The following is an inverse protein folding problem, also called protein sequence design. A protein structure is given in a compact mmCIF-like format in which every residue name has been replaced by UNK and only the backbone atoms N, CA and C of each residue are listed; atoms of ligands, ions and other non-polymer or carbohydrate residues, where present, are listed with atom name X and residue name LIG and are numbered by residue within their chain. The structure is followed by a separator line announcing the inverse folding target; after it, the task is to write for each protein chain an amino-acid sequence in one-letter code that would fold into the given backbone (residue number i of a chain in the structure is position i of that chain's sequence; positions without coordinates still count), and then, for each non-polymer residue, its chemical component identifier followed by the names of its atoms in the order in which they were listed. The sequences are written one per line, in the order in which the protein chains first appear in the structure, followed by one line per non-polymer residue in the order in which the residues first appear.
data_IF_303332494808
#
_entry.id   IF_303332494808
#
_cell.length_a   1.000
_cell.length_b   1.000
_cell.length_c   1.000
_cell.angle_alpha   90.00
_cell.angle_beta   90.00
_cell.angle_gamma   90.00
#
_symmetry.space_group_name_H-M   'P 1'
#
loop_
_entity.id
_entity.type
_entity.pdbx_description
1 polymer ?
#
# COMPACT_ATOMS: atom_id res chain seq x y z
N UNK A 1 -0.59 -26.50 33.64
CA UNK A 1 0.17 -27.62 31.98
C UNK A 1 -1.48 -27.59 31.03
N UNK A 2 -2.38 -27.93 31.46
CA UNK A 2 -3.36 -28.19 30.74
C UNK A 2 -3.48 -26.65 29.86
N UNK A 3 -3.57 -25.44 29.90
CA UNK A 3 -3.59 -24.38 28.75
C UNK A 3 -2.55 -24.20 28.26
N UNK A 4 -1.29 -24.76 28.38
CA UNK A 4 -0.06 -24.39 27.29
C UNK A 4 -0.38 -25.58 25.90
N UNK A 5 -0.57 -26.30 26.50
CA UNK A 5 -0.88 -27.85 25.40
C UNK A 5 -2.16 -27.33 24.16
N UNK A 6 -3.33 -26.62 24.75
CA UNK A 6 -4.29 -26.18 23.83
C UNK A 6 -3.94 -25.10 23.41
N UNK A 7 -2.87 -24.13 23.67
CA UNK A 7 -3.02 -22.75 22.83
C UNK A 7 -1.76 -23.14 21.93
N UNK A 8 -1.62 -24.28 21.91
CA UNK A 8 -0.04 -24.69 20.71
C UNK A 8 -1.15 -25.47 19.53
N UNK A 9 -2.12 -26.21 19.96
CA UNK A 9 -3.05 -27.01 18.68
C UNK A 9 -3.64 -26.02 17.85
N UNK A 10 -4.27 -24.47 18.69
CA UNK A 10 -4.97 -23.91 17.48
C UNK A 10 -5.19 -23.01 17.06
N UNK A 11 -3.51 -22.45 16.63
CA UNK A 11 -2.07 -21.98 16.37
C UNK A 11 -1.80 -22.99 15.19
N UNK A 12 -1.50 -24.30 15.29
CA UNK A 12 -1.04 -25.02 14.78
C UNK A 12 -2.34 -25.40 13.44
N UNK A 13 -3.60 -25.76 14.00
CA UNK A 13 -4.42 -26.02 13.57
C UNK A 13 -5.00 -24.72 12.22
N UNK A 14 -5.05 -23.45 13.14
CA UNK A 14 -5.46 -22.49 11.62
C UNK A 14 -3.71 -22.36 10.84
N UNK A 15 -2.47 -22.59 11.06
CA UNK A 15 -1.56 -22.94 10.21
C UNK A 15 -1.75 -23.50 9.18
N UNK A 16 -2.26 -24.84 9.49
CA UNK A 16 -2.82 -26.11 8.86
C UNK A 16 -4.03 -25.75 7.70
N UNK A 17 -4.73 -24.77 8.08
CA UNK A 17 -5.86 -24.75 7.50
C UNK A 17 -5.81 -23.42 6.24
N UNK A 18 -4.81 -22.32 6.49
CA UNK A 18 -4.29 -21.63 5.91
C UNK A 18 -3.14 -22.07 5.07
N UNK A 19 -3.04 -23.28 5.50
CA UNK A 19 -1.63 -23.76 4.43
C UNK A 19 -0.33 -23.04 4.75
N UNK A 20 -0.50 -22.11 5.49
CA UNK A 20 0.78 -21.59 5.65
C UNK A 20 2.30 -22.30 6.77
N UNK A 21 3.15 -22.12 6.78
CA UNK A 21 4.02 -22.27 7.87
C UNK A 21 3.62 -21.50 9.42
N UNK A 22 3.69 -22.42 10.25
CA UNK A 22 3.55 -22.12 11.60
C UNK A 22 4.32 -20.43 12.24
N UNK A 23 5.57 -20.47 12.05
CA UNK A 23 6.28 -19.35 12.77
C UNK A 23 6.08 -18.36 10.92
N UNK A 24 5.96 -18.63 10.17
CA UNK A 24 5.02 -17.64 8.97
C UNK A 24 4.19 -16.73 9.59
N UNK A 25 2.90 -17.36 10.64
CA UNK A 25 1.58 -16.89 11.01
C UNK A 25 2.32 -16.26 11.71
N UNK A 26 2.77 -17.19 12.83
CA UNK A 26 3.47 -16.21 14.23
C UNK A 26 4.18 -15.08 13.80
N UNK A 27 4.70 -14.80 12.84
CA UNK A 27 5.25 -13.72 12.59
C UNK A 27 4.29 -12.82 11.68
N UNK A 28 3.52 -13.23 10.91
CA UNK A 28 2.55 -12.44 10.03
C UNK A 28 1.64 -11.51 11.26
N UNK A 29 1.06 -12.56 12.46
CA UNK A 29 0.25 -11.91 13.51
C UNK A 29 1.28 -11.86 14.66
N UNK A 30 1.86 -11.37 15.53
CA UNK A 30 2.40 -11.45 16.45
C UNK A 30 1.42 -11.47 18.17
N UNK A 31 1.73 -12.55 18.23
CA UNK A 31 0.71 -12.60 20.05
C UNK A 31 -0.69 -13.40 19.20
N UNK A 32 -0.34 -14.10 18.25
CA UNK A 32 -1.52 -14.65 17.94
C UNK A 32 -2.30 -16.09 18.98
N UNK A 33 -0.98 -16.54 19.52
CA UNK A 33 -1.17 -17.88 20.51
C UNK A 33 -1.57 -17.38 21.33
N UNK A 34 -1.91 -16.50 22.13
CA UNK A 34 -2.74 -15.59 23.64
C UNK A 34 -4.22 -15.23 22.96
N UNK A 35 -4.26 -14.83 21.69
CA UNK A 35 -5.52 -14.58 21.03
C UNK A 35 -6.35 -15.89 20.91
N UNK A 36 -5.38 -16.75 20.21
CA UNK A 36 -6.41 -17.96 20.17
C UNK A 36 -6.59 -19.11 20.85
N UNK A 37 -5.85 -18.98 22.29
CA UNK A 37 -5.53 -20.30 23.64
C UNK A 37 -6.91 -19.57 24.50
N UNK A 38 -6.91 -18.06 25.00
CA UNK A 38 -7.48 -18.06 26.01
C UNK A 38 -8.03 -16.42 25.80
N UNK A 39 -8.15 -16.17 24.66
CA UNK A 39 -8.21 -14.58 24.25
C UNK A 39 -9.80 -15.00 23.67
N UNK A 40 -10.44 -13.57 22.76
CA UNK A 40 -12.11 -13.74 22.92
C UNK A 40 -12.44 -13.75 21.52
N UNK A 41 -11.23 -14.76 21.06
CA UNK A 41 -11.12 -15.22 19.56
C UNK A 41 -11.14 -16.94 19.65
N UNK A 42 -11.17 -17.59 20.95
CA UNK A 42 -10.92 -19.04 21.21
C UNK A 42 -11.96 -19.55 20.50
N UNK A 43 -11.48 -20.54 19.50
CA UNK A 43 -12.78 -21.51 18.59
C UNK A 43 -12.45 -20.49 17.29
N UNK A 44 -12.48 -19.03 16.96
CA UNK A 44 -12.34 -18.84 15.37
C UNK A 44 -11.47 -19.83 14.92
N UNK A 45 -11.02 -20.77 14.70
CA UNK A 45 -10.19 -21.95 13.79
C UNK A 45 -11.32 -22.96 13.50
N UNK A 46 -12.04 -22.81 14.27
CA UNK A 46 -12.97 -24.44 14.15
C UNK A 46 -14.15 -23.69 13.02
N UNK A 47 -14.21 -23.08 13.28
CA UNK A 47 -15.42 -21.83 12.26
C UNK A 47 -14.62 -21.78 10.81
N UNK A 48 -13.79 -20.98 11.20
CA UNK A 48 -12.72 -20.84 9.30
C UNK A 48 -12.87 -22.33 8.68
N UNK A 49 -12.75 -23.11 9.45
CA UNK A 49 -12.26 -24.69 9.00
C UNK A 49 -13.54 -25.13 8.24
N UNK A 50 -14.78 -25.04 9.25
CA UNK A 50 -16.28 -25.13 8.43
C UNK A 50 -16.24 -24.91 7.49
N UNK A 51 -15.77 -23.33 6.63
CA UNK A 51 -16.23 -22.66 5.89
C UNK A 51 -15.14 -23.19 4.66
N UNK A 52 -13.47 -23.25 4.86
CA UNK A 52 -12.81 -23.44 4.07
C UNK A 52 -12.70 -24.87 3.18
N UNK A 53 -13.42 -26.02 4.06
CA UNK A 53 -13.97 -26.75 3.43
C UNK A 53 -15.34 -26.89 2.40
N UNK A 54 -15.66 -26.23 1.70
CA UNK A 54 -16.86 -25.71 1.10
C UNK A 54 -16.33 -25.61 -0.71
N UNK A 55 -15.05 -25.61 -1.27
CA UNK A 55 -14.63 -25.08 -2.16
C UNK A 55 -13.70 -26.06 -2.94
N UNK A 56 -13.46 -26.57 -4.26
CA UNK A 56 -12.83 -27.91 -4.87
C UNK A 56 -11.09 -26.95 -4.99
N UNK A 57 -10.33 -28.83 -4.91
CA UNK A 57 -9.68 -28.55 -5.67
C UNK A 57 -8.86 -27.36 -6.53
N UNK A 58 -8.11 -26.70 -5.35
CA UNK A 58 -6.73 -25.41 -5.72
C UNK A 58 -5.63 -26.12 -6.28
N UNK A 59 -5.06 -26.59 -6.57
CA UNK A 59 -4.12 -27.02 -6.64
C UNK A 59 -2.83 -25.57 -6.84
N UNK A 60 -1.80 -26.03 -6.20
CA UNK A 60 -0.43 -24.90 -6.29
C UNK A 60 -1.02 -23.63 -5.26
N UNK A 61 0.21 -23.23 -4.56
CA UNK A 61 0.77 -22.20 -4.08
C UNK A 61 0.29 -20.77 -3.88
N UNK A 62 0.31 -19.82 -3.05
CA UNK A 62 1.39 -18.72 -2.70
C UNK A 62 1.18 -18.75 -1.06
N UNK A 63 2.03 -19.26 -0.50
CA UNK A 63 1.57 -19.28 1.04
C UNK A 63 2.26 -17.98 1.63
N UNK A 64 2.87 -17.64 0.89
CA UNK A 64 3.51 -16.01 0.97
C UNK A 64 2.52 -15.04 0.69
N UNK A 65 1.29 -15.17 -0.21
CA UNK A 65 0.28 -14.22 -0.21
C UNK A 65 -0.79 -14.64 0.50
N UNK A 66 -0.68 -15.62 1.10
CA UNK A 66 -1.90 -16.07 1.86
C UNK A 66 -1.09 -15.29 3.45
N UNK A 67 -0.01 -15.46 4.14
CA UNK A 67 0.62 -14.42 4.82
C UNK A 67 0.42 -13.00 4.79
N UNK A 68 0.68 -12.56 3.84
CA UNK A 68 0.46 -10.93 3.18
C UNK A 68 -1.09 -11.24 3.63
N UNK A 69 -1.80 -11.88 2.98
CA UNK A 69 -3.63 -11.36 3.00
C UNK A 69 -3.84 -10.90 4.65
N UNK A 70 -3.48 -12.33 5.73
CA UNK A 70 -3.52 -11.91 7.02
C UNK A 70 -2.76 -11.49 7.72
N UNK A 71 -2.03 -10.70 7.55
CA UNK A 71 -0.98 -9.96 8.03
C UNK A 71 -1.48 -8.27 7.77
N UNK A 72 -2.38 -8.34 6.30
CA UNK A 72 -3.22 -7.36 5.95
C UNK A 72 -4.40 -7.03 7.45
N UNK A 73 -5.40 -8.49 7.29
CA UNK A 73 -6.62 -8.27 8.09
C UNK A 73 -6.26 -7.80 9.85
N UNK A 74 -5.27 -8.77 10.15
CA UNK A 74 -4.91 -8.76 11.69
C UNK A 74 -4.77 -7.13 12.26
N UNK A 75 -4.61 -6.04 10.78
CA UNK A 75 -4.50 -4.84 11.38
C UNK A 75 -5.64 -3.54 11.41
N UNK A 76 -7.16 -4.48 10.74
CA UNK A 76 -8.15 -3.53 10.66
C UNK A 76 -8.68 -3.11 12.12
N UNK A 77 -8.37 -3.24 12.95
CA UNK A 77 -9.05 -2.33 14.66
C UNK A 77 -7.88 -2.05 15.26
N UNK A 78 -6.66 -1.78 14.37
CA UNK A 78 -5.60 -1.49 15.41
C UNK A 78 -5.54 0.32 14.33
N UNK A 79 -5.34 0.91 15.21
CA UNK A 79 -5.04 2.63 15.42
C UNK A 79 -3.77 2.84 14.35
N UNK A 80 -4.07 4.06 13.58
CA UNK A 80 -3.00 4.55 12.33
C UNK A 80 -1.25 4.43 12.61
N UNK A 81 -0.80 4.54 14.54
CA UNK A 81 0.27 4.39 14.69
C UNK A 81 0.50 3.12 15.03
N UNK A 82 -0.31 2.07 15.88
CA UNK A 82 0.11 0.63 15.63
C UNK A 82 0.22 -0.06 14.61
N UNK A 83 -0.91 0.27 13.84
CA UNK A 83 -0.77 -0.57 12.05
C UNK A 83 0.47 0.25 11.57
N UNK A 84 1.22 1.42 11.80
CA UNK A 84 2.97 1.81 11.07
C UNK A 84 3.70 0.91 11.85
N UNK A 85 3.82 1.00 13.08
CA UNK A 85 4.63 0.65 13.86
C UNK A 85 4.61 -1.47 13.65
N UNK A 86 3.75 -1.71 13.31
CA UNK A 86 2.93 -3.25 12.71
C UNK A 86 3.95 -3.59 11.64
N UNK A 87 3.89 -2.84 10.96
CA UNK A 87 4.67 -2.73 9.26
C UNK A 87 5.76 -2.38 9.64
N UNK A 88 6.72 -1.87 10.91
CA UNK A 88 8.04 -1.88 10.44
C UNK A 88 8.02 -0.44 9.98
N UNK A 89 7.41 0.49 10.18
CA UNK A 89 7.72 1.59 9.87
C UNK A 89 7.81 2.84 10.71
N UNK A 90 9.41 4.17 10.25
CA UNK A 90 9.83 4.34 11.25
C UNK A 90 9.11 5.14 11.81
N UNK A 91 9.69 6.14 13.27
CA UNK A 91 8.72 6.50 14.17
C UNK A 91 7.77 8.03 13.63
N UNK A 92 6.94 8.24 14.58
CA UNK A 92 5.77 9.02 13.97
C UNK A 92 4.82 8.71 12.42
N UNK A 93 5.60 7.53 11.86
CA UNK A 93 4.58 7.73 10.62
C UNK A 93 3.22 6.99 11.19
N UNK A 94 2.39 7.09 10.17
CA UNK A 94 0.93 6.73 10.85
C UNK A 94 -0.05 6.30 9.10
N UNK A 95 -0.83 4.98 9.13
CA UNK A 95 -0.89 4.13 8.44
C UNK A 95 -2.50 3.96 8.88
N UNK A 96 -3.29 4.93 8.06
CA UNK A 96 -4.82 4.51 8.04
C UNK A 96 -5.06 2.96 7.32
N UNK A 97 -6.27 2.28 7.92
CA UNK A 97 -6.91 0.76 7.57
C UNK A 97 -6.76 0.79 5.78
N UNK A 98 -6.50 -0.38 5.49
CA UNK A 98 -6.95 -1.01 3.96
C UNK A 98 -5.39 -0.22 3.01
N UNK A 99 -5.06 0.87 3.53
CA UNK A 99 -3.62 0.71 2.83
C UNK A 99 -2.87 -0.39 2.78
N UNK A 100 -1.93 -0.54 1.79
CA UNK A 100 -1.01 -1.37 0.77
C UNK A 100 0.02 -1.11 0.40
N UNK A 101 1.35 -1.61 0.89
CA UNK A 101 2.70 -1.89 0.46
C UNK A 101 2.92 -2.64 0.16
N UNK A 102 3.23 -2.78 -1.40
CA UNK A 102 3.74 -4.23 -2.09
C UNK A 102 5.20 -3.99 -2.37
N UNK A 103 5.46 -5.51 -2.13
CA UNK A 103 6.87 -5.62 -2.07
C UNK A 103 7.78 -4.76 -0.52
N UNK A 104 7.25 -4.90 0.49
CA UNK A 104 7.73 -3.85 1.62
C UNK A 104 8.93 -4.08 1.75
N UNK A 105 9.82 -5.34 1.79
CA UNK A 105 11.58 -5.25 1.70
C UNK A 105 11.83 -4.64 0.51
N UNK A 106 11.38 -3.58 -0.37
CA UNK A 106 11.55 -2.70 -1.35
C UNK A 106 10.94 -1.15 -0.86
N UNK A 107 10.37 -0.74 0.06
CA UNK A 107 10.00 0.30 0.19
C UNK A 107 11.09 1.18 1.45
N UNK A 108 11.27 2.19 0.48
CA UNK A 108 12.40 2.67 2.66
C UNK A 108 11.60 4.01 2.20
N UNK A 109 11.18 4.48 3.57
CA UNK A 109 10.75 5.72 3.98
C UNK A 109 11.52 6.28 5.01
N UNK A 110 11.32 7.54 5.47
CA UNK A 110 11.70 8.44 5.94
C UNK A 110 10.34 8.66 7.68
N UNK A 111 11.06 9.14 8.42
CA UNK A 111 10.12 9.74 9.57
C UNK A 111 8.73 10.27 9.44
N UNK A 112 8.01 10.44 10.14
CA UNK A 112 6.52 11.31 10.25
C UNK A 112 5.72 11.74 8.73
N UNK A 113 5.68 9.99 8.45
CA UNK A 113 4.70 9.98 7.08
C UNK A 113 3.12 9.27 7.58
N UNK A 114 2.33 10.26 6.99
CA UNK A 114 0.89 9.66 6.84
C UNK A 114 0.69 9.00 5.71
N UNK A 115 0.37 7.55 5.75
CA UNK A 115 -0.56 6.94 4.48
C UNK A 115 -1.87 6.83 4.89
N UNK A 116 -2.41 7.54 3.97
CA UNK A 116 -4.44 7.89 3.95
C UNK A 116 -5.21 6.12 3.83
N UNK A 117 -5.99 5.96 4.31
CA UNK A 117 -7.09 5.10 3.61
C UNK A 117 -6.90 4.13 2.52
N UNK A 118 -6.71 3.03 2.40
CA UNK A 118 -6.75 2.02 0.66
C UNK A 118 -5.95 3.03 -0.10
N UNK A 119 -4.32 2.96 0.25
CA UNK A 119 -3.46 3.99 -0.49
C UNK A 119 -2.52 2.70 -0.87
N UNK A 120 -2.46 2.38 -2.35
CA UNK A 120 -1.98 1.73 -2.73
C UNK A 120 -0.16 2.08 -3.07
N UNK A 121 0.79 1.60 -2.32
CA UNK A 121 2.25 1.48 -2.09
C UNK A 121 2.94 0.36 -3.04
N UNK A 122 3.26 0.78 -4.05
CA UNK A 122 3.84 -0.37 -5.02
C UNK A 122 5.29 -0.61 -5.06
N UNK A 123 6.04 -1.02 -4.37
CA UNK A 123 7.55 -1.28 -4.46
C UNK A 123 8.29 -2.21 -4.80
N UNK A 124 7.72 -2.92 -5.83
CA UNK A 124 7.83 -4.18 -6.50
C UNK A 124 8.98 -3.45 -7.66
N UNK A 125 8.94 -2.24 -7.84
CA UNK A 125 10.70 -1.68 -8.35
C UNK A 125 11.76 -0.94 -7.91
N UNK A 126 10.94 -0.63 -6.54
CA UNK A 126 11.42 -0.02 -5.79
C UNK A 126 10.51 1.60 -5.84
N UNK A 127 10.59 1.56 -4.39
CA UNK A 127 9.54 3.19 -3.81
C UNK A 127 10.61 3.86 -2.54
N UNK A 128 10.55 4.70 -2.42
CA UNK A 128 11.25 5.62 -1.47
C UNK A 128 10.58 7.17 -1.19
N UNK A 129 10.42 7.00 -0.34
CA UNK A 129 9.60 7.96 0.35
C UNK A 129 10.30 9.27 1.50
N UNK A 130 10.67 10.37 1.43
CA UNK A 130 10.94 11.52 2.22
C UNK A 130 10.00 11.49 3.77
N UNK A 131 10.89 12.06 4.64
CA UNK A 131 10.22 12.91 5.76
C UNK A 131 9.70 13.56 5.74
N UNK A 132 8.21 13.75 6.41
CA UNK A 132 7.24 14.54 6.64
C UNK A 132 6.36 14.57 5.42
N UNK A 133 6.05 13.48 4.83
CA UNK A 133 5.38 13.34 3.46
C UNK A 133 3.92 12.84 3.61
N UNK A 134 3.08 13.36 3.17
CA UNK A 134 1.69 13.09 3.27
C UNK A 134 1.10 12.12 1.63
N UNK A 135 0.55 11.12 2.20
CA UNK A 135 -0.11 10.40 1.09
C UNK A 135 -1.62 10.10 1.45
N UNK A 136 -2.52 10.45 0.42
CA UNK A 136 -3.79 10.95 0.56
C UNK A 136 -4.31 9.77 0.47
N UNK A 137 -5.62 10.08 1.13
CA UNK A 137 -6.54 8.69 0.92
C UNK A 137 -6.73 7.84 -1.13
N UNK A 138 -6.74 6.46 -0.62
CA UNK A 138 -6.57 6.12 -2.31
C UNK A 138 -5.56 6.32 -3.19
N UNK A 139 -4.77 7.17 -2.72
CA UNK A 139 -3.27 7.49 -3.58
C UNK A 139 -2.47 6.19 -3.94
N UNK A 140 -2.68 6.10 -5.51
CA UNK A 140 -2.25 4.91 -6.04
C UNK A 140 -0.61 5.22 -6.94
N UNK A 141 0.66 4.78 -6.07
CA UNK A 141 1.98 5.02 -6.19
C UNK A 141 2.31 3.35 -6.93
N UNK A 142 2.63 3.67 -8.04
CA UNK A 142 3.12 2.52 -9.08
C UNK A 142 5.00 2.62 -8.77
N UNK A 143 5.26 1.40 -8.95
CA UNK A 143 6.70 0.83 -9.21
C UNK A 143 6.66 -0.02 -10.52
N UNK A 144 6.34 -0.95 -11.06
CA UNK A 144 6.05 -1.87 -11.77
C UNK A 144 5.00 -1.58 -12.76
N UNK A 145 4.88 -2.16 -14.23
CA UNK A 145 4.09 -2.44 -14.76
C UNK A 145 3.75 -3.73 -15.65
N UNK A 146 2.79 -4.26 -16.06
CA UNK A 146 2.62 -6.02 -16.45
C UNK A 146 1.89 -5.58 -17.74
N UNK A 147 1.83 -4.83 -18.69
CA UNK A 147 1.25 -4.24 -19.56
C UNK A 147 1.27 -4.56 -21.16
N UNK A 148 2.84 -5.08 -20.78
CA UNK A 148 3.60 -6.13 -21.87
C UNK A 148 3.19 -7.28 -21.66
N UNK A 149 2.90 -8.55 -20.68
CA UNK A 149 2.22 -9.37 -20.22
C UNK A 149 1.00 -9.25 -21.40
N UNK A 150 -0.50 -8.65 -20.92
CA UNK A 150 -1.20 -8.24 -21.38
C UNK A 150 -1.07 -8.32 -23.28
N UNK A 151 0.16 -7.40 -23.74
CA UNK A 151 -0.12 -7.29 -24.90
C UNK A 151 0.62 -8.46 -25.80
N UNK A 152 1.06 -9.31 -25.17
CA UNK A 152 1.89 -10.49 -25.66
C UNK A 152 0.92 -11.73 -25.92
N UNK A 153 -0.06 -11.91 -25.03
CA UNK A 153 -0.85 -12.88 -24.58
C UNK A 153 -0.37 -13.47 -23.30
N UNK A 154 0.38 -13.15 -22.59
CA UNK A 154 2.04 -13.27 -22.08
C UNK A 154 1.56 -13.93 -20.14
N UNK A 155 -0.18 -13.33 -19.97
CA UNK A 155 -1.24 -13.40 -18.65
C UNK A 155 -0.59 -14.57 -17.85
N UNK A 156 0.29 -14.94 -17.61
CA UNK A 156 0.40 -16.49 -16.76
C UNK A 156 1.50 -15.76 -15.69
N UNK A 157 1.80 -16.67 -14.89
CA UNK A 157 2.57 -16.73 -13.51
C UNK A 157 3.80 -16.11 -13.42
N UNK A 158 4.67 -16.21 -14.99
CA UNK A 158 6.02 -16.17 -15.32
C UNK A 158 6.18 -14.31 -14.53
N UNK A 159 7.20 -13.49 -14.51
CA UNK A 159 7.55 -12.12 -14.43
C UNK A 159 8.24 -11.68 -15.27
N UNK A 160 8.71 -12.65 -16.27
CA UNK A 160 10.28 -11.98 -17.42
C UNK A 160 9.61 -11.15 -18.00
N UNK A 161 7.94 -10.08 -18.36
CA UNK A 161 7.84 -9.62 -19.03
C UNK A 161 7.22 -8.57 -18.61
N UNK A 162 7.09 -8.39 -17.15
CA UNK A 162 7.07 -7.17 -16.04
C UNK A 162 8.23 -5.89 -16.12
N UNK A 163 7.91 -4.91 -16.05
CA UNK A 163 8.56 -3.57 -16.30
C UNK A 163 8.84 -2.94 -14.87
N UNK A 164 9.95 -3.24 -14.19
CA UNK A 164 10.25 -2.49 -13.07
C UNK A 164 11.06 -1.09 -13.09
N UNK A 165 10.82 -0.27 -12.37
CA UNK A 165 11.03 1.72 -12.53
C UNK A 165 10.27 1.72 -10.95
N UNK A 166 11.73 2.16 -10.49
CA UNK A 166 11.98 2.74 -9.24
C UNK A 166 11.17 3.92 -8.94
N UNK A 167 10.58 4.48 -8.05
CA UNK A 167 9.34 5.46 -7.57
C UNK A 167 10.01 5.89 -6.43
N UNK A 168 9.80 7.67 -6.55
CA UNK A 168 10.40 8.41 -5.90
C UNK A 168 9.61 9.37 -5.38
N UNK A 169 9.52 10.08 -4.22
CA UNK A 169 8.76 10.77 -3.18
C UNK A 169 9.86 11.58 -2.21
N UNK A 170 10.13 12.54 -2.78
CA UNK A 170 11.15 13.65 -1.62
C UNK A 170 10.23 13.94 -0.14
N UNK A 171 10.80 14.71 0.51
CA UNK A 171 10.77 15.18 1.93
C UNK A 171 9.20 16.25 1.53
N UNK A 172 8.49 16.75 2.50
CA UNK A 172 7.50 17.65 2.73
C UNK A 172 6.58 17.68 1.82
N UNK A 173 5.73 16.60 1.20
CA UNK A 173 5.54 16.46 0.18
C UNK A 173 4.14 16.39 0.24
N UNK A 174 2.75 16.96 -0.44
CA UNK A 174 1.62 16.70 0.03
C UNK A 174 1.28 16.26 -1.20
N UNK A 175 0.49 14.33 -1.27
CA UNK A 175 0.11 14.35 -2.06
C UNK A 175 -2.14 13.61 -1.83
N UNK A 176 -2.24 14.87 -2.53
CA UNK A 176 -4.18 14.49 -2.51
C UNK A 176 -4.37 13.20 -3.18
N UNK A 177 -5.73 12.67 -2.30
CA UNK A 177 -6.12 11.44 -2.73
C UNK A 177 -7.09 11.92 -3.22
N UNK A 178 -7.50 11.05 -4.85
CA UNK A 178 -6.86 9.52 -5.11
C UNK A 178 -6.02 10.09 -6.39
N UNK A 179 -4.88 10.42 -5.95
CA UNK A 179 -3.96 10.48 -7.17
C UNK A 179 -3.30 9.30 -7.93
N UNK A 180 -2.91 9.20 -9.18
CA UNK A 180 -2.15 8.22 -9.70
C UNK A 180 -0.76 9.12 -9.86
N UNK A 181 0.12 7.69 -9.72
CA UNK A 181 1.80 8.31 -10.07
C UNK A 181 1.94 7.06 -10.44
N UNK A 182 2.83 7.36 -11.62
CA UNK A 182 3.15 6.07 -12.72
C UNK A 182 4.27 5.69 -12.07
N UNK A 183 4.48 4.36 -12.59
CA UNK A 183 6.18 3.79 -12.10
C UNK A 183 7.15 4.69 -13.08
N UNK A 184 8.27 5.02 -12.33
CA UNK A 184 9.46 5.42 -12.37
C UNK A 184 9.58 6.83 -12.20
N UNK A 185 8.28 7.53 -11.66
CA UNK A 185 8.37 9.16 -11.35
C UNK A 185 9.31 9.37 -10.50
N UNK A 186 9.85 10.51 -10.29
CA UNK A 186 10.76 11.26 -9.11
C UNK A 186 9.58 12.44 -8.82
N UNK A 187 9.02 12.50 -7.36
CA UNK A 187 8.46 13.78 -7.29
C UNK A 187 9.44 14.20 -5.63
N UNK A 188 9.67 15.86 -6.88
CA UNK A 188 11.19 16.86 -5.42
C UNK A 188 10.19 17.07 -4.33
N UNK A 189 11.43 17.44 -3.36
CA UNK A 189 10.90 18.57 -2.37
C UNK A 189 10.06 18.96 -2.36
N UNK A 190 8.61 19.60 -1.18
CA UNK A 190 7.91 20.16 -0.94
C UNK A 190 6.93 20.33 -1.98
N UNK A 191 6.73 19.13 -3.24
CA UNK A 191 5.90 19.39 -4.29
C UNK A 191 4.37 18.81 -3.71
N UNK A 192 3.43 19.76 -4.05
CA UNK A 192 1.81 19.62 -3.60
C UNK A 192 1.23 18.68 -4.98
N UNK A 193 1.05 17.99 -5.26
CA UNK A 193 -0.36 16.94 -5.75
C UNK A 193 -1.81 17.05 -5.35
N UNK A 194 -2.25 17.80 -6.39
CA UNK A 194 -3.92 18.01 -5.62
C UNK A 194 -4.79 16.69 -6.22
N UNK A 195 -5.81 16.26 -5.02
CA UNK A 195 -6.90 15.38 -5.34
C UNK A 195 -7.03 15.06 -6.52
N UNK A 196 -7.14 13.64 -6.35
CA UNK A 196 -7.56 13.19 -8.46
C UNK A 196 -6.24 13.63 -9.56
N UNK A 197 -5.22 13.74 -9.36
CA UNK A 197 -4.14 13.64 -10.00
C UNK A 197 -4.11 12.92 -10.72
N UNK A 198 -3.31 12.78 -12.38
CA UNK A 198 -2.54 11.29 -12.86
C UNK A 198 -0.73 12.18 -12.83
N UNK A 199 -0.22 11.39 -12.33
CA UNK A 199 1.23 12.08 -12.78
C UNK A 199 1.93 10.89 -13.49
N UNK A 200 2.65 11.30 -14.63
CA UNK A 200 3.41 10.34 -15.58
C UNK A 200 5.10 11.14 -15.96
N UNK A 201 4.83 12.09 -15.67
CA UNK A 201 6.39 13.01 -15.61
C UNK A 201 6.76 13.11 -13.94
N UNK A 202 8.25 13.53 -14.00
CA UNK A 202 9.08 14.06 -12.84
C UNK A 202 8.48 15.55 -12.42
N UNK A 203 8.31 15.86 -11.44
CA UNK A 203 7.74 17.00 -10.77
C UNK A 203 8.51 17.29 -9.89
N UNK A 204 8.98 18.89 -10.11
CA UNK A 204 9.91 19.62 -9.68
C UNK A 204 9.78 19.96 -8.14
N UNK A 205 10.76 19.97 -6.93
CA UNK A 205 10.66 20.46 -6.18
C UNK A 205 9.90 21.69 -5.60
N UNK A 206 9.08 21.82 -4.73
CA UNK A 206 7.82 22.78 -4.44
C UNK A 206 7.27 23.30 -5.90
N UNK A 207 7.14 22.15 -6.72
CA UNK A 207 6.06 22.92 -8.05
C UNK A 207 4.43 22.10 -7.07
N UNK A 208 3.80 22.45 -7.90
CA UNK A 208 2.33 22.31 -7.48
C UNK A 208 1.44 21.59 -8.68
N UNK A 209 1.25 20.26 -8.98
CA UNK A 209 0.27 20.11 -10.09
C UNK A 209 -0.89 19.36 -9.48
N UNK A 210 -1.99 19.75 -10.53
CA UNK A 210 -3.52 19.63 -9.87
C UNK A 210 -4.21 18.92 -10.92
N UNK A 211 -4.30 17.90 -11.07
CA UNK A 211 -5.32 16.73 -12.24
C UNK A 211 -6.13 18.13 -12.82
N UNK A 212 -7.14 17.67 -14.18
CA UNK A 212 -7.92 18.05 -15.07
C UNK A 212 -8.49 19.22 -14.21
N UNK A 213 -8.71 19.99 -13.62
CA UNK A 213 -9.32 21.47 -13.29
C UNK A 213 -8.00 22.23 -12.70
N UNK A 214 -8.09 22.85 -14.11
CA UNK A 214 -7.08 24.20 -13.84
C UNK A 214 -6.97 24.82 -15.22
N UNK A 215 -7.74 24.31 -16.16
CA UNK A 215 -8.49 25.05 -17.37
C UNK A 215 -8.59 26.64 -17.29
N UNK A 216 -9.32 26.54 -15.89
CA UNK A 216 -10.02 27.90 -15.70
C UNK A 216 -9.17 29.21 -14.79
N UNK A 217 -7.63 28.67 -14.42
CA UNK A 217 -6.72 29.48 -13.36
C UNK A 217 -5.84 30.02 -14.49
N UNK A 218 -5.61 28.97 -15.64
CA UNK A 218 -5.06 29.50 -16.96
C UNK A 218 -5.98 30.48 -17.76
N UNK A 219 -7.28 30.15 -18.22
CA UNK A 219 -8.44 30.84 -18.54
C UNK A 219 -8.23 32.13 -17.98
N UNK A 220 -8.53 32.37 -16.52
CA UNK A 220 -8.41 33.62 -15.81
C UNK A 220 -7.21 34.66 -15.98
N UNK A 221 -6.34 34.02 -16.07
CA UNK A 221 -4.34 34.42 -16.38
C UNK A 221 -4.70 34.92 -17.72
N UNK A 222 -5.27 34.36 -18.53
CA UNK A 222 -4.71 34.33 -20.40
C UNK A 222 -6.27 35.90 -20.50
N UNK A 223 -6.93 35.38 -19.59
CA UNK A 223 -8.26 36.56 -19.82
C UNK A 223 -7.33 37.82 -19.48
N UNK A 224 -6.81 38.36 -18.06
CA UNK A 224 -6.40 39.07 -17.72
C UNK A 224 -5.08 39.83 -18.27
N UNK A 225 -4.32 38.94 -19.00
CA UNK A 225 -3.33 39.35 -20.59
C UNK A 225 -3.93 39.85 -21.14
N UNK A 226 -4.62 38.86 -22.26
CA UNK A 226 -5.10 39.95 -23.12
C UNK A 226 -6.17 40.82 -22.89
N UNK A 227 -6.56 41.13 -21.57
CA UNK A 227 -7.34 42.71 -21.00
C UNK A 227 -6.03 43.61 -21.25
N UNK A 228 -5.25 43.30 -20.48
CA UNK A 228 -4.03 44.08 -20.35
C UNK A 228 -3.23 44.54 -21.42
N UNK A 229 -2.80 43.61 -22.42
CA UNK A 229 -2.51 43.96 -23.77
C UNK A 229 -3.19 44.54 -24.94
N UNK A 230 -4.75 44.44 -24.92
CA UNK A 230 -5.53 45.39 -25.66
C UNK A 230 -5.81 47.01 -24.94
N UNK A 231 -5.37 46.78 -23.77
CA UNK A 231 -5.37 48.26 -23.31
C UNK A 231 -4.03 49.19 -23.55
N UNK A 232 -3.15 48.43 -24.05
CA UNK A 232 -1.70 49.02 -24.80
C UNK A 232 -1.62 49.20 -25.97
N UNK A 233 -2.80 49.06 -26.39
CA UNK A 233 -2.82 49.12 -28.28
C UNK A 233 -3.87 50.08 -28.78
#
# INVERSE_FOLDING_TARGET
MKSKEASASAVDDLADMLKIDRAVLVKAVPGIESILSDGPLAGLGELMAATVRRNAKLDSADDGLRAQILRYHATDLMTDRERAAFFGLPEGCRMRERAKILAPEKFVCGENIWIGEGAVLDAQGGLTIGDHSQIGLGVMIWSHSSHLQAIRGETTVSRESIVYKETRIGKNCFIGGPTVIAAGVTIGDGAIISPMTFIDRDVAPGERVSGPRSLTKLERRVAQLEKALAALA
#
